data_IF_309125223479
#
_entry.id   IF_309125223479
#
_cell.length_a   1.000
_cell.length_b   1.000
_cell.length_c   1.000
_cell.angle_alpha   90.00
_cell.angle_beta   90.00
_cell.angle_gamma   90.00
#
_symmetry.space_group_name_H-M   'P 1'
#
loop_
_entity.id
_entity.type
_entity.pdbx_description
1 polymer ?
#
# COMPACT_ATOMS: atom_id res chain seq x y z
N UNK A 1 -0.73 4.27 17.13
CA UNK A 1 0.20 4.28 18.84
C UNK A 1 0.23 3.19 19.42
N UNK A 2 -0.87 3.37 20.00
CA UNK A 2 -1.21 2.10 20.83
C UNK A 2 -1.01 0.65 20.42
N UNK A 3 -1.26 0.74 19.10
CA UNK A 3 -1.43 -0.97 18.62
C UNK A 3 0.36 -1.02 18.25
N UNK A 4 0.97 -0.59 17.55
CA UNK A 4 2.72 -0.26 17.42
C UNK A 4 3.18 -0.80 18.73
N UNK A 5 3.40 -0.01 19.90
CA UNK A 5 3.42 0.04 21.10
C UNK A 5 3.18 -1.39 21.74
N UNK A 6 1.71 -1.85 21.33
CA UNK A 6 1.20 -3.04 22.01
C UNK A 6 2.03 -4.16 21.15
N UNK A 7 2.58 -4.08 20.20
CA UNK A 7 2.97 -5.28 18.86
C UNK A 7 4.70 -5.30 18.98
N UNK A 8 5.26 -4.33 19.42
CA UNK A 8 6.00 -3.86 19.22
C UNK A 8 6.95 -3.66 17.53
N UNK A 9 7.63 -2.69 17.70
CA UNK A 9 7.77 -2.21 16.06
C UNK A 9 8.29 -2.92 14.84
N UNK A 10 9.11 -4.27 15.28
CA UNK A 10 9.86 -5.04 14.29
C UNK A 10 8.64 -6.00 13.59
N UNK A 11 7.75 -6.47 14.87
CA UNK A 11 6.59 -7.06 14.20
C UNK A 11 5.37 -6.64 13.33
N UNK A 12 5.30 -5.45 13.91
CA UNK A 12 4.28 -4.24 12.88
C UNK A 12 5.06 -4.24 11.99
N UNK A 13 6.10 -3.93 11.51
CA UNK A 13 6.74 -3.75 10.36
C UNK A 13 6.66 -4.90 9.36
N UNK A 14 6.79 -6.24 10.02
CA UNK A 14 6.54 -7.78 9.15
C UNK A 14 5.24 -7.72 8.73
N UNK A 15 4.91 -7.52 9.82
CA UNK A 15 2.86 -7.64 9.14
C UNK A 15 2.52 -6.71 8.09
N UNK A 16 2.93 -5.37 7.97
CA UNK A 16 3.03 -4.63 7.06
C UNK A 16 3.64 -5.01 5.62
N UNK A 17 4.74 -5.59 5.44
CA UNK A 17 5.45 -6.19 4.46
C UNK A 17 4.77 -7.12 4.31
N UNK A 18 4.56 -8.01 4.98
CA UNK A 18 4.12 -9.59 4.32
C UNK A 18 2.67 -9.37 3.25
N UNK A 19 2.04 -8.46 4.52
CA UNK A 19 0.39 -7.67 4.00
C UNK A 19 0.61 -7.01 2.32
N UNK A 20 1.69 -6.26 2.19
CA UNK A 20 1.84 -5.44 0.80
C UNK A 20 1.88 -6.72 0.01
N UNK A 21 2.89 -7.59 0.74
CA UNK A 21 3.60 -9.01 -0.54
C UNK A 21 2.12 -9.72 -1.19
N UNK A 22 1.14 -9.84 0.14
CA UNK A 22 0.25 -10.59 -0.80
C UNK A 22 -0.49 -9.89 -1.07
N UNK A 23 -0.94 -8.46 -1.28
CA UNK A 23 -1.92 -7.64 -2.03
C UNK A 23 -1.53 -7.99 -3.26
N UNK A 24 -2.96 -8.30 -3.58
CA UNK A 24 -2.93 -8.14 -5.05
C UNK A 24 -4.07 -7.40 -5.85
N UNK A 25 -3.91 -6.54 -6.48
CA UNK A 25 -4.77 -5.72 -7.59
C UNK A 25 -5.48 -6.70 -8.49
N UNK A 26 -6.46 -6.83 -8.10
CA UNK A 26 -8.04 -7.53 -8.88
C UNK A 26 -9.12 -6.85 -9.75
N UNK A 27 -9.33 -6.53 -10.87
CA UNK A 27 -10.40 -5.51 -11.24
C UNK A 27 -11.98 -5.52 -10.29
N UNK A 28 -11.87 -6.48 -9.24
CA UNK A 28 -12.97 -6.30 -8.53
C UNK A 28 -12.64 -5.78 -7.29
N UNK A 29 -11.43 -6.03 -6.91
CA UNK A 29 -10.70 -5.47 -5.58
C UNK A 29 -10.68 -3.42 -5.93
N UNK A 30 -10.56 -2.91 -7.21
CA UNK A 30 -10.73 -1.55 -7.56
C UNK A 30 -11.70 -0.71 -7.44
N UNK A 31 -13.34 -1.80 -7.95
CA UNK A 31 -14.25 -1.59 -7.71
C UNK A 31 -14.62 -1.67 -6.46
N UNK A 32 -14.49 -2.24 -5.26
CA UNK A 32 -15.03 -2.86 -4.38
C UNK A 32 -14.57 -3.08 -3.00
N UNK A 33 -13.42 -2.29 -3.08
CA UNK A 33 -12.60 -2.36 -1.96
C UNK A 33 -11.06 -2.73 -2.10
N UNK A 34 -10.17 -1.19 -1.67
CA UNK A 34 -9.02 -1.03 -2.36
C UNK A 34 -7.67 -1.71 -0.85
N UNK A 35 -7.32 -2.43 -1.26
CA UNK A 35 -6.14 -3.01 -0.17
C UNK A 35 -5.21 -2.16 0.14
N UNK A 36 -4.82 -1.03 -0.64
CA UNK A 36 -3.84 -0.23 -0.94
C UNK A 36 -4.90 0.87 0.29
N UNK A 37 -5.51 1.45 0.83
CA UNK A 37 -5.86 2.19 1.69
C UNK A 37 -5.63 1.40 3.00
N UNK A 38 -6.05 0.64 2.84
CA UNK A 38 -5.30 -0.01 4.46
C UNK A 38 -3.60 -0.08 4.36
N UNK A 39 -3.31 -0.43 3.48
CA UNK A 39 -1.87 -0.68 3.54
C UNK A 39 -1.15 1.06 3.82
N UNK A 40 -1.68 1.84 3.14
CA UNK A 40 -1.37 3.62 3.10
C UNK A 40 -1.65 3.88 4.80
N UNK A 41 -2.65 3.53 5.16
CA UNK A 41 -2.57 3.70 7.00
C UNK A 41 -1.66 3.28 7.47
N UNK A 42 -1.32 1.65 7.02
CA UNK A 42 -0.62 0.84 8.00
C UNK A 42 0.73 1.17 7.87
N UNK A 43 1.46 1.87 6.56
CA UNK A 43 2.58 2.37 6.56
C UNK A 43 2.40 3.83 6.84
N UNK A 44 1.65 4.96 6.64
CA UNK A 44 1.75 5.93 7.62
C UNK A 44 2.04 5.59 8.78
N UNK A 45 1.33 4.82 9.70
CA UNK A 45 1.28 4.68 11.02
C UNK A 45 2.68 4.68 11.79
N UNK A 46 2.97 3.46 10.77
CA UNK A 46 4.96 2.95 11.13
C UNK A 46 5.72 4.28 10.83
N UNK A 47 5.44 4.76 9.25
CA UNK A 47 6.19 6.12 9.08
C UNK A 47 6.06 7.41 10.84
N UNK A 48 5.04 7.51 10.42
CA UNK A 48 4.57 8.55 11.50
C UNK A 48 5.32 8.29 13.44
N UNK A 49 5.45 7.01 13.49
CA UNK A 49 5.85 6.53 14.92
C UNK A 49 7.58 6.47 14.84
N UNK A 50 8.24 5.81 13.17
CA UNK A 50 9.35 5.81 13.48
C UNK A 50 9.99 7.39 13.22
N UNK A 51 9.75 8.25 12.67
CA UNK A 51 10.08 9.73 12.90
C UNK A 51 10.20 10.46 14.02
N UNK A 52 9.07 10.48 14.52
CA UNK A 52 8.81 10.63 16.05
C UNK A 52 9.49 10.24 17.24
N UNK A 53 9.70 8.90 17.40
CA UNK A 53 10.59 8.23 18.06
C UNK A 53 11.98 8.35 18.45
N UNK A 54 12.67 8.83 17.20
CA UNK A 54 13.75 9.18 17.14
C UNK A 54 14.62 10.14 18.31
N UNK A 55 14.12 10.36 19.35
CA UNK A 55 14.72 10.74 20.57
C UNK A 55 14.64 11.05 21.54
N UNK A 56 14.40 9.63 22.28
CA UNK A 56 13.45 9.50 23.65
C UNK A 56 14.27 7.78 24.01
N UNK A 57 14.64 6.85 23.48
CA UNK A 57 14.45 5.59 24.00
C UNK A 57 15.47 4.47 23.29
N UNK A 58 16.17 3.98 24.13
CA UNK A 58 17.09 3.29 23.78
C UNK A 58 16.77 1.54 23.55
N UNK A 59 16.07 2.16 22.62
CA UNK A 59 15.88 0.72 21.72
C UNK A 59 16.90 0.41 20.73
N UNK A 60 17.58 -1.22 20.76
CA UNK A 60 18.83 -1.39 19.83
C UNK A 60 17.94 -0.86 18.54
N UNK A 61 19.45 0.09 17.74
CA UNK A 61 19.24 0.62 16.37
C UNK A 61 18.99 -0.89 15.68
N UNK A 62 19.47 -1.70 15.68
CA UNK A 62 19.06 -2.90 14.99
C UNK A 62 17.78 -2.85 14.61
N UNK A 63 16.86 -2.97 15.40
CA UNK A 63 15.34 -3.55 14.74
C UNK A 63 14.76 -1.94 14.31
N UNK A 64 15.08 -1.10 14.94
CA UNK A 64 14.50 0.13 13.71
C UNK A 64 14.93 0.64 12.40
N UNK A 65 15.98 0.07 12.20
CA UNK A 65 17.02 0.10 10.87
C UNK A 65 15.74 -1.04 10.09
N UNK A 66 15.63 -2.27 10.94
CA UNK A 66 15.12 -3.31 10.04
C UNK A 66 13.77 -2.58 9.93
N UNK A 67 12.96 -2.34 10.78
CA UNK A 67 11.64 -1.72 10.42
C UNK A 67 11.27 -0.29 9.27
N UNK A 68 12.77 0.29 9.37
CA UNK A 68 12.58 1.33 8.33
C UNK A 68 12.74 0.57 6.70
N UNK A 69 13.83 -0.35 6.96
CA UNK A 69 13.66 -1.21 5.78
C UNK A 69 12.55 -2.12 5.25
N UNK A 70 11.66 -2.59 6.30
CA UNK A 70 10.62 -3.02 5.81
C UNK A 70 8.95 -1.79 5.30
N UNK A 71 9.52 -1.20 6.19
CA UNK A 71 8.55 0.30 5.39
C UNK A 71 8.90 0.46 4.22
N UNK A 72 10.21 0.49 3.93
CA UNK A 72 10.40 0.86 2.45
C UNK A 72 10.19 0.37 1.33
N UNK A 73 10.01 -1.52 1.85
CA UNK A 73 9.99 -2.32 0.90
C UNK A 73 8.07 -2.31 1.12
N UNK A 74 7.59 -2.02 1.58
CA UNK A 74 5.96 -1.76 1.85
C UNK A 74 5.68 -0.74 0.90
N UNK A 75 6.20 0.26 1.25
CA UNK A 75 6.00 1.64 0.06
C UNK A 75 6.26 1.20 -1.41
N UNK A 76 7.66 0.74 -1.69
CA UNK A 76 7.49 0.43 -2.75
C UNK A 76 6.52 -0.38 -3.72
N UNK A 77 6.10 -1.28 -2.97
CA UNK A 77 4.94 -2.25 -3.26
C UNK A 77 3.60 -1.20 -3.50
N UNK A 78 3.30 -0.19 -2.61
CA UNK A 78 2.23 0.57 -2.50
C UNK A 78 1.98 1.36 -3.50
N UNK A 79 3.50 1.61 -4.21
CA UNK A 79 3.31 2.54 -5.32
C UNK A 79 3.37 1.77 -6.57
N UNK A 80 3.84 0.39 -6.62
CA UNK A 80 3.44 -0.76 -7.66
C UNK A 80 1.71 -0.95 -7.45
N UNK A 81 1.23 -1.40 -6.61
CA UNK A 81 -0.38 -1.03 -6.64
C UNK A 81 -1.07 -0.66 -6.99
N UNK A 82 -0.36 0.81 -7.23
CA UNK A 82 -0.68 1.95 -7.20
C UNK A 82 -0.92 2.45 -8.79
N UNK A 83 0.35 1.92 -9.49
CA UNK A 83 0.47 2.28 -11.01
C UNK A 83 -0.10 0.71 -11.75
N UNK A 84 -0.24 -0.41 -10.83
CA UNK A 84 -1.19 -1.05 -11.95
C UNK A 84 -2.64 -1.03 -11.52
N UNK A 85 -3.33 -0.31 -10.64
CA UNK A 85 -4.97 -0.22 -10.31
C UNK A 85 -4.93 1.22 -11.52
N UNK A 86 -4.06 2.17 -11.35
CA UNK A 86 -4.02 3.31 -12.86
C UNK A 86 -4.39 2.49 -13.86
N UNK A 87 -3.45 1.92 -14.64
CA UNK A 87 -3.35 0.76 -15.65
C UNK A 87 -4.91 0.07 -16.19
N UNK A 88 -5.18 -0.40 -15.18
CA UNK A 88 -6.50 -1.11 -15.37
C UNK A 88 -7.72 -0.30 -15.59
N UNK A 89 -7.61 0.79 -14.71
CA UNK A 89 -8.81 1.69 -14.63
C UNK A 89 -8.74 2.57 -16.32
N UNK A 90 -7.17 2.92 -16.73
CA UNK A 90 -7.18 3.64 -18.38
C UNK A 90 -7.50 2.75 -19.28
N UNK A 91 -6.82 1.26 -18.93
CA UNK A 91 -7.25 0.13 -19.93
C UNK A 91 -9.21 -0.15 -20.17
N UNK A 92 -9.86 0.20 -19.20
CA UNK A 92 -11.02 -0.06 -19.38
C UNK A 92 -11.82 1.13 -19.52
N UNK A 93 -11.46 2.34 -19.46
CA UNK A 93 -11.86 3.40 -20.14
C UNK A 93 -11.64 3.72 -21.72
N UNK A 94 -10.72 3.13 -22.26
CA UNK A 94 -10.22 3.15 -23.41
C UNK A 94 -11.05 2.16 -24.44
N UNK A 95 -11.36 1.11 -23.50
CA UNK A 95 -12.76 -0.35 -24.12
C UNK A 95 -13.74 0.72 -23.94
N UNK A 96 -14.08 1.21 -23.10
CA UNK A 96 -15.46 1.68 -22.50
C UNK A 96 -15.36 3.24 -24.31
N UNK A 97 -14.89 3.82 -24.36
CA UNK A 97 -14.97 4.84 -25.38
C UNK A 97 -14.41 4.30 -27.04
N UNK A 98 -14.12 3.37 -26.68
CA UNK A 98 -13.80 2.38 -28.14
C UNK A 98 -15.01 1.88 -28.74
N UNK A 99 -15.87 0.86 -27.77
CA UNK A 99 -17.66 0.73 -27.21
C UNK A 99 -18.51 1.48 -28.13
N UNK A 100 -18.25 2.80 -27.27
CA UNK A 100 -19.20 3.86 -27.54
C UNK A 100 -19.02 4.54 -28.66
N UNK A 101 -17.89 4.47 -29.54
CA UNK A 101 -17.91 5.04 -30.82
C UNK A 101 -18.09 3.88 -32.03
N UNK A 102 -18.00 2.69 -31.63
CA UNK A 102 -18.85 1.75 -32.51
C UNK A 102 -20.13 1.62 -32.39
N UNK A 103 -20.73 1.85 -31.44
CA UNK A 103 -21.82 2.51 -31.03
C UNK A 103 -22.38 2.90 -31.96
N UNK A 104 -22.08 4.31 -31.89
CA UNK A 104 -22.54 5.81 -32.70
C UNK A 104 -22.03 5.53 -34.15
N UNK A 105 -21.31 4.78 -34.34
CA UNK A 105 -21.16 4.17 -36.10
C UNK A 105 -21.69 3.39 -36.35
N UNK A 106 -22.47 2.15 -35.94
CA UNK A 106 -23.39 1.26 -35.98
C UNK A 106 -24.85 1.57 -36.20
N UNK A 107 -24.72 2.98 -35.52
CA UNK A 107 -26.60 3.53 -35.51
C UNK A 107 -26.45 4.46 -37.03
#
# INVERSE_FOLDING_TARGET
>A
MDTIERLGVLEYSKRLMEYSLEAKITPLNVLFGNPLNKLEKMSKLLGDYLENKSASDGYSWTDEDKARSNLLVSQTRIIELHIHTNNLILSAACIVIFCMTLLIFTM
#
